data_IF_806522181166
#
_entry.id   IF_806522181166
#
_cell.length_a   1.000
_cell.length_b   1.000
_cell.length_c   1.000
_cell.angle_alpha   90.00
_cell.angle_beta   90.00
_cell.angle_gamma   90.00
#
_symmetry.space_group_name_H-M   'P 1'
#
loop_
_entity.id
_entity.type
_entity.pdbx_description
1 polymer ?
#
# COMPACT_ATOMS: atom_id res chain seq x y z
N UNK A 1 -1.53 -4.91 -38.52
CA UNK A 1 -0.03 -3.97 -38.60
C UNK A 1 -0.21 -2.93 -37.61
N UNK A 2 -1.71 -2.56 -36.76
CA UNK A 2 -1.99 -1.75 -35.79
C UNK A 2 -1.19 -2.07 -34.63
N UNK A 3 -0.99 -2.90 -34.28
CA UNK A 3 -0.57 -3.64 -32.89
C UNK A 3 0.53 -4.32 -33.26
N UNK A 4 1.13 -4.02 -33.79
CA UNK A 4 2.98 -4.93 -34.55
C UNK A 4 3.78 -4.02 -33.97
N UNK A 5 3.40 -2.64 -34.35
CA UNK A 5 4.57 -1.42 -34.27
C UNK A 5 4.64 -0.61 -32.66
N UNK A 6 3.36 -0.86 -31.94
CA UNK A 6 3.94 -0.63 -30.57
C UNK A 6 4.13 -1.71 -29.78
N UNK A 7 3.94 -3.22 -30.08
CA UNK A 7 4.77 -4.67 -29.68
C UNK A 7 6.16 -3.78 -30.07
N UNK A 8 6.66 -3.92 -30.90
CA UNK A 8 8.12 -3.77 -31.22
C UNK A 8 8.61 -2.58 -30.65
N UNK A 9 8.18 -1.67 -30.44
CA UNK A 9 8.21 -0.47 -29.46
C UNK A 9 8.68 -0.56 -28.07
N UNK A 10 7.81 -1.07 -27.45
CA UNK A 10 7.44 -2.04 -26.36
C UNK A 10 8.87 -2.86 -25.73
N UNK A 11 9.20 -3.47 -26.65
CA UNK A 11 10.22 -4.83 -26.96
C UNK A 11 11.73 -3.81 -26.53
N UNK A 12 11.61 -3.03 -27.54
CA UNK A 12 12.89 -2.42 -27.78
C UNK A 12 13.31 -1.63 -26.40
N UNK A 13 12.34 -0.54 -26.25
CA UNK A 13 12.54 0.29 -25.08
C UNK A 13 12.67 -0.77 -23.45
N UNK A 14 11.66 -2.23 -23.54
CA UNK A 14 12.22 -3.07 -22.65
C UNK A 14 13.63 -3.42 -22.44
N UNK A 15 14.11 -4.26 -24.00
CA UNK A 15 15.31 -4.19 -23.63
C UNK A 15 16.10 -3.19 -23.21
N UNK A 16 16.22 -2.23 -23.52
CA UNK A 16 17.24 -1.16 -23.82
C UNK A 16 17.16 -0.67 -22.58
N UNK A 17 15.60 -0.63 -21.38
CA UNK A 17 16.17 -0.14 -19.85
C UNK A 17 16.30 -1.35 -19.25
N UNK A 18 16.51 -2.07 -19.58
CA UNK A 18 17.27 -3.66 -18.39
C UNK A 18 18.61 -3.28 -18.71
N UNK A 19 19.17 -2.95 -20.26
CA UNK A 19 20.22 -3.15 -20.22
C UNK A 19 20.86 -1.67 -19.93
N UNK A 20 20.05 -0.25 -19.75
CA UNK A 20 21.07 0.68 -19.70
C UNK A 20 20.82 0.82 -17.89
N UNK A 21 20.26 -0.29 -17.14
CA UNK A 21 20.27 -0.33 -15.62
C UNK A 21 21.43 -0.76 -15.12
N UNK A 22 22.19 -1.64 -15.45
CA UNK A 22 23.31 -2.36 -15.41
C UNK A 22 24.64 -1.46 -15.94
N UNK A 23 24.49 -0.06 -16.72
CA UNK A 23 25.58 0.49 -17.46
C UNK A 23 26.25 1.50 -16.81
N UNK A 24 27.28 1.70 -15.81
CA UNK A 24 26.83 3.20 -14.28
C UNK A 24 28.04 4.14 -15.56
N UNK A 25 27.43 4.79 -16.59
CA UNK A 25 28.25 5.96 -17.52
C UNK A 25 27.44 6.65 -17.64
N UNK A 26 27.89 8.44 -17.55
CA UNK A 26 27.16 9.23 -17.41
C UNK A 26 25.86 9.42 -18.92
N UNK A 27 26.00 9.32 -20.00
CA UNK A 27 25.28 9.16 -20.83
C UNK A 27 23.89 8.34 -20.35
N UNK A 28 23.97 6.70 -19.68
CA UNK A 28 23.30 5.86 -19.67
C UNK A 28 22.36 6.15 -18.86
N UNK A 29 22.84 7.43 -17.27
CA UNK A 29 22.15 7.84 -16.26
C UNK A 29 21.54 8.78 -16.79
N UNK A 30 22.07 9.75 -17.78
CA UNK A 30 21.22 11.01 -18.31
C UNK A 30 19.68 9.94 -18.59
N UNK A 31 20.11 9.20 -19.83
CA UNK A 31 18.91 8.43 -20.42
C UNK A 31 18.01 7.97 -19.32
N UNK A 32 18.44 6.99 -18.49
CA UNK A 32 17.67 6.62 -17.32
C UNK A 32 16.53 8.23 -16.53
N UNK A 33 17.31 9.40 -16.45
CA UNK A 33 16.82 10.53 -15.81
C UNK A 33 15.64 11.24 -16.45
N UNK A 34 15.86 11.08 -17.69
CA UNK A 34 14.91 11.73 -19.14
C UNK A 34 13.57 10.24 -19.22
N UNK A 35 13.74 9.15 -18.85
CA UNK A 35 12.73 8.02 -19.03
C UNK A 35 12.01 8.40 -17.55
N UNK A 36 12.58 8.19 -16.49
CA UNK A 36 11.73 8.67 -15.33
C UNK A 36 10.99 9.80 -15.64
N UNK A 37 11.33 11.31 -15.48
CA UNK A 37 11.15 12.14 -15.89
C UNK A 37 9.62 12.08 -16.81
N UNK A 38 9.75 11.26 -17.99
CA UNK A 38 8.77 11.18 -18.89
C UNK A 38 7.83 10.31 -18.41
N UNK A 39 8.32 8.91 -17.06
CA UNK A 39 7.01 8.38 -16.87
C UNK A 39 6.59 9.30 -15.82
N UNK A 40 6.99 10.20 -15.10
CA UNK A 40 6.29 11.27 -14.20
C UNK A 40 5.54 11.97 -14.86
N UNK A 41 5.69 12.80 -16.16
CA UNK A 41 4.58 12.98 -16.70
C UNK A 41 3.39 12.20 -17.24
N UNK A 42 3.87 11.39 -17.41
CA UNK A 42 2.87 10.32 -17.97
C UNK A 42 1.92 9.94 -16.28
N UNK A 43 2.54 10.00 -15.30
CA UNK A 43 1.86 9.98 -13.98
C UNK A 43 0.76 11.00 -14.17
N UNK A 44 0.82 11.89 -14.41
CA UNK A 44 0.31 12.96 -14.28
C UNK A 44 -0.81 12.68 -14.60
N UNK A 45 -1.07 12.29 -16.18
CA UNK A 45 -2.36 12.01 -17.17
C UNK A 45 -2.92 10.46 -16.51
N UNK A 46 -2.09 9.43 -15.68
CA UNK A 46 -2.63 8.56 -15.13
C UNK A 46 -3.21 9.26 -13.87
N UNK A 47 -3.28 10.30 -13.39
CA UNK A 47 -4.17 10.67 -11.92
C UNK A 47 -5.61 10.99 -12.33
N UNK A 48 -5.29 11.83 -13.59
CA UNK A 48 -6.66 12.58 -14.28
C UNK A 48 -7.46 11.22 -14.73
N UNK A 49 -6.82 9.90 -15.16
CA UNK A 49 -7.67 8.66 -15.71
C UNK A 49 -8.22 8.22 -14.12
N UNK A 50 -7.43 8.14 -13.03
CA UNK A 50 -8.04 7.58 -11.81
C UNK A 50 -9.20 8.64 -10.92
N UNK A 51 -8.90 9.70 -11.30
CA UNK A 51 -10.06 10.65 -10.82
C UNK A 51 -11.24 10.73 -11.60
N UNK A 52 -11.02 10.79 -12.92
CA UNK A 52 -12.38 10.32 -13.56
C UNK A 52 -12.95 9.23 -13.58
N UNK A 53 -12.24 8.10 -13.37
CA UNK A 53 -12.95 6.50 -13.49
C UNK A 53 -13.39 6.78 -12.17
N UNK A 54 -12.57 6.97 -11.16
CA UNK A 54 -13.64 6.83 -9.65
C UNK A 54 -14.95 7.64 -9.43
N UNK A 55 -14.62 8.75 -10.55
CA UNK A 55 -16.04 9.86 -9.97
C UNK A 55 -17.23 9.16 -11.26
N UNK A 56 -16.85 8.42 -12.19
CA UNK A 56 -17.71 8.40 -13.32
C UNK A 56 -18.33 6.70 -12.48
N UNK A 57 -17.43 6.12 -11.53
CA UNK A 57 -18.55 4.61 -10.82
C UNK A 57 -18.91 5.31 -9.89
N UNK A 58 -18.83 6.52 -8.77
CA UNK A 58 -19.55 6.51 -7.87
C UNK A 58 -20.65 7.19 -7.99
N UNK A 59 -21.16 8.60 -9.55
CA UNK A 59 -21.78 9.35 -9.62
C UNK A 59 -22.53 8.18 -10.72
N UNK A 60 -22.17 6.97 -11.13
CA UNK A 60 -23.17 5.78 -11.83
C UNK A 60 -23.89 5.09 -10.61
N UNK A 61 -23.12 4.66 -9.40
CA UNK A 61 -23.88 3.81 -8.52
C UNK A 61 -24.59 5.00 -8.08
N UNK A 62 -24.67 6.24 -7.73
CA UNK A 62 -25.63 7.38 -7.19
C UNK A 62 -26.92 7.57 -7.95
N UNK A 63 -26.46 8.00 -9.55
CA UNK A 63 -27.75 7.54 -10.43
C UNK A 63 -28.64 6.17 -10.04
N UNK A 64 -28.08 5.24 -10.41
CA UNK A 64 -29.00 4.10 -10.51
C UNK A 64 -29.24 3.42 -8.82
N UNK A 65 -28.93 4.31 -8.16
CA UNK A 65 -29.42 4.36 -6.41
C UNK A 65 -28.93 2.86 -5.80
N UNK A 66 -27.87 2.08 -6.54
CA UNK A 66 -27.11 0.68 -6.29
C UNK A 66 -27.07 0.74 -4.75
N UNK A 67 -27.08 -0.40 -3.83
CA UNK A 67 -26.70 -0.82 -2.53
C UNK A 67 -25.34 0.22 -2.08
N UNK A 68 -25.67 0.84 -1.01
CA UNK A 68 -24.47 1.90 -0.30
C UNK A 68 -24.09 2.95 -0.88
N UNK A 69 -25.15 3.76 -2.07
CA UNK A 69 -25.11 4.85 -2.77
C UNK A 69 -24.80 6.10 -1.99
N UNK A 70 -25.18 5.94 -0.92
CA UNK A 70 -25.28 7.16 -0.03
C UNK A 70 -23.58 6.92 0.37
N UNK A 71 -22.79 6.53 0.77
CA UNK A 71 -21.51 6.43 1.24
C UNK A 71 -20.20 7.08 -0.16
N UNK A 72 -20.82 6.74 -1.36
CA UNK A 72 -20.49 7.69 -2.58
C UNK A 72 -20.53 9.27 -2.56
N UNK A 73 -21.44 9.60 -1.74
CA UNK A 73 -21.37 10.93 -1.20
C UNK A 73 -20.34 11.59 -1.09
N UNK A 74 -19.93 10.29 -0.10
CA UNK A 74 -19.14 10.77 1.19
C UNK A 74 -17.73 10.52 0.70
N UNK A 75 -17.02 9.38 0.08
CA UNK A 75 -16.40 9.14 -0.74
C UNK A 75 -15.90 10.60 -1.94
N UNK A 76 -16.88 11.00 -2.48
CA UNK A 76 -16.65 12.28 -3.48
C UNK A 76 -16.45 13.37 -2.63
N UNK A 77 -16.76 13.96 -1.51
CA UNK A 77 -16.83 14.93 -1.19
C UNK A 77 -15.15 14.66 -0.29
N UNK A 78 -14.81 13.78 0.19
CA UNK A 78 -13.62 13.68 0.87
C UNK A 78 -12.72 13.76 -0.19
N UNK A 79 -13.06 13.14 -1.43
CA UNK A 79 -12.02 13.50 -2.45
C UNK A 79 -11.62 15.09 -3.13
N UNK A 80 -12.90 15.82 -3.24
CA UNK A 80 -13.10 17.05 -3.58
C UNK A 80 -12.10 18.07 -1.90
N UNK A 81 -12.43 17.53 -0.97
CA UNK A 81 -11.81 18.09 0.18
C UNK A 81 -10.62 17.66 0.52
N UNK A 82 -9.83 16.50 0.32
CA UNK A 82 -8.64 16.10 0.56
C UNK A 82 -7.48 16.61 -0.41
N UNK A 83 -7.91 16.62 -1.80
CA UNK A 83 -7.52 17.40 -3.32
C UNK A 83 -7.09 18.71 -3.23
N UNK A 84 -8.26 19.41 -2.74
CA UNK A 84 -7.98 21.04 -1.65
C UNK A 84 -7.03 21.38 -1.22
N UNK A 85 -7.23 20.71 0.15
CA UNK A 85 -6.49 21.05 0.97
C UNK A 85 -4.67 20.21 0.77
N UNK A 86 -4.42 19.62 0.10
CA UNK A 86 -3.34 18.95 -0.43
C UNK A 86 -2.69 19.94 -1.10
N UNK A 87 -3.37 20.79 -2.53
CA UNK A 87 -3.05 21.37 -3.38
C UNK A 87 -2.87 22.98 -2.64
N UNK A 88 -3.83 23.74 -1.88
CA UNK A 88 -3.64 24.68 -1.07
C UNK A 88 -3.10 24.85 0.12
N UNK A 89 -3.02 23.67 0.71
CA UNK A 89 -1.79 23.69 2.10
C UNK A 89 -0.19 22.92 1.72
N UNK A 90 -0.38 22.22 0.88
CA UNK A 90 1.42 21.09 0.38
C UNK A 90 0.84 19.77 1.50
N UNK A 91 1.87 19.43 0.79
CA UNK A 91 1.77 17.52 1.64
C UNK A 91 3.00 17.99 2.45
N UNK A 92 3.82 18.52 2.25
CA UNK A 92 5.27 18.44 3.43
C UNK A 92 5.72 19.47 3.66
N UNK A 93 5.55 20.68 3.25
CA UNK A 93 5.93 21.99 3.75
C UNK A 93 4.79 22.52 4.11
N UNK A 94 4.47 23.57 4.67
CA UNK A 94 3.68 24.33 5.15
C UNK A 94 3.35 25.50 3.98
N UNK A 95 2.63 25.99 3.32
CA UNK A 95 2.46 27.13 2.37
C UNK A 95 2.22 28.35 2.99
N UNK A 96 2.74 29.32 2.59
CA UNK A 96 2.01 31.10 2.91
C UNK A 96 0.49 30.64 3.22
N UNK A 97 -0.10 30.12 2.85
CA UNK A 97 -1.65 30.31 3.04
C UNK A 97 -1.47 29.47 4.30
N UNK A 98 -1.34 28.21 3.87
CA UNK A 98 -1.26 27.62 5.36
C UNK A 98 -0.98 27.75 6.75
N UNK A 99 -0.06 28.79 6.83
CA UNK A 99 0.59 29.68 8.07
C UNK A 99 -0.19 30.33 8.40
N UNK A 100 -1.03 31.14 7.29
CA UNK A 100 -2.33 31.82 7.59
C UNK A 100 -3.77 31.46 8.38
N UNK A 101 -4.31 30.37 7.55
CA UNK A 101 -5.04 29.83 8.29
C UNK A 101 -4.97 29.38 9.05
N UNK A 102 -4.18 28.65 9.65
CA UNK A 102 -3.52 27.86 11.23
C UNK A 102 -3.52 28.66 12.19
N UNK A 103 -3.28 30.45 11.89
CA UNK A 103 -3.31 31.37 12.69
C UNK A 103 -4.41 32.20 12.76
N UNK A 104 -5.33 31.79 11.65
CA UNK A 104 -6.59 32.63 11.92
C UNK A 104 -7.71 31.83 12.58
N UNK A 105 -7.15 30.09 12.13
CA UNK A 105 -8.78 29.14 12.72
C UNK A 105 -7.77 28.67 14.22
N UNK A 106 -6.76 29.07 14.60
CA UNK A 106 -6.53 28.88 15.96
C UNK A 106 -5.61 27.29 16.12
N UNK A 107 -5.63 26.71 14.73
CA UNK A 107 -4.97 25.28 14.97
C UNK A 107 -3.79 25.15 15.46
N UNK A 108 -3.33 24.30 16.54
CA UNK A 108 -1.92 23.89 17.09
C UNK A 108 -1.17 22.97 15.73
N UNK A 109 -0.96 23.02 15.00
CA UNK A 109 0.22 22.15 14.68
C UNK A 109 1.40 22.02 14.45
N UNK A 110 1.19 20.90 16.21
CA UNK A 110 2.41 20.84 16.54
C UNK A 110 3.25 20.14 15.81
N UNK A 111 3.65 19.99 14.69
CA UNK A 111 4.44 19.16 13.51
C UNK A 111 3.24 18.58 12.25
N UNK A 112 3.74 19.28 11.25
CA UNK A 112 3.01 18.87 9.71
C UNK A 112 2.08 19.68 8.83
N UNK A 113 1.52 19.35 7.87
CA UNK A 113 0.43 20.18 7.15
C UNK A 113 -0.78 19.40 7.60
N UNK A 114 -1.86 20.39 7.62
CA UNK A 114 -3.13 20.14 7.38
C UNK A 114 -3.60 18.86 6.51
N UNK A 115 -3.25 18.61 5.68
CA UNK A 115 -3.18 17.05 5.18
C UNK A 115 -2.20 15.57 6.07
N UNK A 116 -1.41 16.26 6.50
CA UNK A 116 -1.07 15.20 7.25
C UNK A 116 -2.42 14.84 9.09
N UNK A 117 -2.90 16.03 8.96
CA UNK A 117 -3.94 15.86 9.93
C UNK A 117 -4.52 14.53 9.80
N UNK A 118 -5.24 15.64 8.70
CA UNK A 118 -6.35 14.20 8.11
C UNK A 118 -5.87 12.79 7.71
N UNK A 119 -4.74 12.93 7.56
CA UNK A 119 -4.08 11.35 7.36
C UNK A 119 -3.94 10.37 9.15
N UNK A 120 -3.22 11.25 9.54
CA UNK A 120 -3.21 10.77 11.18
C UNK A 120 -4.51 10.78 11.49
N UNK A 121 -5.69 11.60 11.77
CA UNK A 121 -6.86 11.38 12.12
C UNK A 121 -8.44 10.61 11.18
N UNK A 122 -8.24 10.56 10.40
CA UNK A 122 -8.73 10.03 9.51
C UNK A 122 -8.54 8.62 8.87
N UNK A 123 -7.38 8.83 8.05
CA UNK A 123 -6.85 7.60 7.10
C UNK A 123 -6.13 6.78 8.57
N UNK A 124 -5.62 6.85 9.32
CA UNK A 124 -4.74 5.65 10.43
C UNK A 124 -6.11 5.40 11.04
N UNK A 125 -6.99 5.72 11.67
CA UNK A 125 -8.01 5.05 12.23
C UNK A 125 -8.84 4.27 11.45
N UNK A 126 -9.13 4.84 10.58
CA UNK A 126 -9.78 3.62 9.11
C UNK A 126 -9.01 2.29 8.87
N UNK A 127 -7.62 2.62 8.41
CA UNK A 127 -7.16 1.49 8.55
C UNK A 127 -6.93 0.97 9.15
N UNK A 128 -6.25 1.08 10.01
CA UNK A 128 -6.80 0.10 12.04
C UNK A 128 -8.31 -0.40 11.89
N UNK A 129 -9.47 -0.16 11.91
CA UNK A 129 -10.58 -0.37 11.59
C UNK A 129 -10.52 -1.64 10.60
N UNK A 130 -10.52 -1.50 9.66
CA UNK A 130 -10.27 -2.49 8.85
C UNK A 130 -9.30 -3.74 8.76
N UNK A 131 -8.05 -3.44 9.41
CA UNK A 131 -7.47 -4.70 9.96
C UNK A 131 -7.53 -5.01 11.38
N UNK A 132 -8.52 -4.60 11.95
CA UNK A 132 -8.49 -5.06 13.61
C UNK A 132 -10.12 -5.89 13.38
N UNK A 133 -11.08 -5.54 11.78
CA UNK A 133 -12.33 -6.52 12.02
C UNK A 133 -11.93 -7.68 10.67
N UNK A 134 -10.25 -7.29 10.11
CA UNK A 134 -9.32 -8.40 9.28
C UNK A 134 -9.11 -9.22 10.41
N UNK A 135 -8.76 -9.24 11.22
CA UNK A 135 -7.98 -10.12 12.63
C UNK A 135 -9.16 -10.57 13.32
N UNK A 136 -10.52 -9.32 13.94
CA UNK A 136 -11.35 -10.32 14.41
C UNK A 136 -12.01 -11.23 13.27
N UNK A 137 -12.43 -11.46 12.34
CA UNK A 137 -13.05 -12.45 11.26
C UNK A 137 -12.04 -13.47 11.21
N UNK A 138 -10.82 -13.35 11.08
CA UNK A 138 -9.60 -14.19 11.12
C UNK A 138 -9.66 -15.16 12.46
N UNK A 139 -9.52 -14.30 13.24
CA UNK A 139 -9.69 -15.28 14.71
C UNK A 139 -10.68 -15.89 14.87
N UNK A 140 -12.32 -15.38 14.98
CA UNK A 140 -13.58 -16.07 14.46
C UNK A 140 -13.42 -17.06 13.55
N UNK A 141 -13.09 -17.04 12.73
CA UNK A 141 -13.56 -18.27 12.06
C UNK A 141 -12.00 -19.31 11.78
N UNK A 142 -10.88 -19.11 12.37
CA UNK A 142 -9.89 -19.66 12.65
C UNK A 142 -10.63 -20.63 14.07
N UNK A 143 -10.91 -20.10 14.93
CA UNK A 143 -11.75 -20.48 16.37
C UNK A 143 -12.79 -21.67 15.82
N UNK A 144 -13.77 -21.01 15.13
CA UNK A 144 -14.61 -21.72 14.63
C UNK A 144 -14.37 -23.24 13.50
N UNK A 145 -13.47 -23.13 13.04
CA UNK A 145 -12.57 -23.78 12.01
C UNK A 145 -11.09 -24.29 12.70
N UNK A 146 -10.92 -24.43 13.96
CA UNK A 146 -10.07 -24.99 14.83
C UNK A 146 -10.74 -26.10 15.87
N UNK A 147 -11.03 -27.19 14.95
CA UNK A 147 -11.16 -28.02 15.83
C UNK A 147 -9.67 -28.94 15.53
N UNK A 148 -8.49 -28.87 16.80
CA UNK A 148 -7.37 -29.12 16.95
C UNK A 148 -6.76 -30.41 15.85
N UNK A 149 -6.83 -30.32 14.78
CA UNK A 149 -6.78 -31.96 14.08
C UNK A 149 -5.44 -32.07 13.02
N UNK A 150 -4.61 -31.01 13.22
CA UNK A 150 -3.65 -31.25 12.69
C UNK A 150 -1.69 -30.85 13.23
N UNK A 151 -1.42 -31.49 13.49
CA UNK A 151 0.19 -30.40 13.82
C UNK A 151 0.07 -28.63 13.61
N UNK A 152 0.50 -28.45 12.74
CA UNK A 152 0.27 -27.48 11.66
C UNK A 152 -1.26 -26.18 12.78
N UNK A 153 -1.83 -27.11 12.38
CA UNK A 153 -2.58 -25.73 12.98
C UNK A 153 -2.45 -25.52 14.49
N UNK A 154 -1.92 -26.09 15.81
CA UNK A 154 -1.70 -26.60 16.80
C UNK A 154 -0.35 -25.71 16.95
N UNK A 155 0.67 -25.72 16.11
CA UNK A 155 2.00 -24.98 15.96
C UNK A 155 1.45 -23.67 16.23
N UNK A 156 1.09 -23.10 14.84
CA UNK A 156 0.39 -21.77 14.90
C UNK A 156 -0.57 -20.95 15.72
N UNK A 157 -1.54 -22.26 16.26
CA UNK A 157 -2.64 -21.59 17.51
C UNK A 157 -1.11 -21.26 19.00
N UNK A 158 -0.43 -21.63 19.07
CA UNK A 158 0.73 -21.68 20.29
C UNK A 158 1.37 -20.96 19.66
N UNK A 159 2.05 -20.78 19.11
CA UNK A 159 2.57 -19.63 18.63
C UNK A 159 2.52 -17.97 18.50
N UNK A 160 0.78 -17.85 18.08
CA UNK A 160 -0.04 -17.07 17.88
C UNK A 160 -0.56 -16.74 19.73
N UNK A 161 -0.81 -17.62 20.48
CA UNK A 161 -0.75 -17.37 21.76
C UNK A 161 0.31 -16.49 22.41
N UNK A 162 1.33 -17.06 21.86
CA UNK A 162 2.72 -16.23 22.83
C UNK A 162 2.95 -15.07 22.49
N UNK A 163 2.66 -15.15 20.88
CA UNK A 163 3.56 -13.86 20.77
C UNK A 163 2.18 -12.36 21.15
N UNK A 164 0.44 -13.24 21.12
CA UNK A 164 -0.06 -11.67 21.38
C UNK A 164 0.34 -11.65 23.09
N UNK A 165 0.23 -12.63 23.80
CA UNK A 165 0.43 -12.54 25.32
C UNK A 165 1.84 -11.83 25.79
N UNK A 166 2.92 -12.28 24.69
CA UNK A 166 4.39 -11.03 24.94
C UNK A 166 4.27 -9.55 24.37
N UNK A 167 2.82 -9.64 23.63
CA UNK A 167 2.87 -7.72 23.10
C UNK A 167 1.78 -6.94 23.90
N UNK A 168 1.22 -7.97 25.04
CA UNK A 168 0.59 -6.88 26.18
C UNK A 168 1.62 -6.54 27.21
N UNK A 169 1.08 -5.45 28.09
CA UNK A 169 1.78 -4.92 28.92
C UNK A 169 2.03 -6.40 30.13
N UNK A 170 0.62 -6.87 30.90
CA UNK A 170 0.46 -7.71 31.66
C UNK A 170 1.32 -9.03 31.03
N UNK A 171 1.94 -9.35 30.10
CA UNK A 171 2.92 -10.65 29.97
C UNK A 171 4.17 -10.06 30.36
N UNK A 172 4.76 -8.70 29.81
CA UNK A 172 5.56 -8.58 30.15
C UNK A 172 6.17 -8.43 32.02
N UNK A 173 4.85 -8.09 32.95
CA UNK A 173 4.88 -8.16 34.21
C UNK A 173 4.26 -9.85 34.77
N UNK A 174 4.24 -10.62 34.00
CA UNK A 174 4.31 -12.46 34.49
C UNK A 174 5.59 -12.35 34.69
N UNK A 175 6.18 -11.91 33.60
CA UNK A 175 7.50 -12.97 33.26
C UNK A 175 8.63 -11.69 33.64
N UNK A 176 8.47 -11.23 34.52
CA UNK A 176 9.70 -10.02 35.50
C UNK A 176 10.63 -11.25 36.23
N UNK A 177 10.10 -12.19 36.66
CA UNK A 177 10.74 -12.78 37.66
C UNK A 177 11.24 -13.83 36.69
N UNK A 178 11.51 -13.98 36.21
CA UNK A 178 12.63 -15.34 34.82
C UNK A 178 13.50 -14.76 34.48
N UNK A 179 14.51 -15.27 34.28
CA UNK A 179 15.72 -14.94 33.31
C UNK A 179 15.34 -14.56 31.87
N UNK A 180 16.33 -13.43 31.46
CA UNK A 180 15.99 -12.44 30.36
C UNK A 180 15.60 -13.13 29.35
N UNK A 181 16.29 -14.43 29.19
CA UNK A 181 16.24 -15.27 27.94
C UNK A 181 14.98 -15.61 27.41
N UNK A 182 14.37 -16.01 28.68
CA UNK A 182 12.68 -17.07 28.92
C UNK A 182 11.65 -16.03 28.84
N UNK A 183 11.90 -14.94 29.46
CA UNK A 183 11.03 -12.95 29.09
C UNK A 183 10.17 -13.77 27.84
N UNK A 184 8.51 -13.70 28.21
CA UNK A 184 8.37 -13.64 26.79
C UNK A 184 8.21 -12.50 25.56
N UNK A 185 8.58 -11.24 25.93
CA UNK A 185 8.91 -10.15 25.32
C UNK A 185 10.47 -10.54 24.22
N UNK A 186 11.30 -11.31 24.88
CA UNK A 186 12.56 -12.01 24.23
C UNK A 186 11.96 -12.92 23.19
N UNK A 187 11.02 -14.05 23.73
CA UNK A 187 10.53 -15.26 22.77
C UNK A 187 10.37 -14.44 21.85
N UNK A 188 9.26 -13.87 21.68
CA UNK A 188 8.22 -12.67 21.28
C UNK A 188 8.84 -12.16 19.74
N UNK A 189 10.59 -11.59 20.16
CA UNK A 189 11.00 -11.01 19.59
C UNK A 189 11.79 -11.85 18.69
N UNK A 190 12.34 -13.06 19.00
CA UNK A 190 13.06 -13.87 18.18
C UNK A 190 11.65 -14.59 17.21
N UNK A 191 11.12 -14.75 17.89
CA UNK A 191 9.81 -15.17 16.88
C UNK A 191 9.62 -14.23 15.71
N UNK A 192 9.70 -13.22 15.66
CA UNK A 192 9.64 -12.02 14.99
C UNK A 192 10.45 -11.74 14.03
N UNK A 193 11.68 -11.77 14.62
CA UNK A 193 13.07 -11.53 14.08
C UNK A 193 13.48 -12.03 12.97
N UNK A 194 13.74 -13.44 13.52
CA UNK A 194 13.73 -14.90 13.18
C UNK A 194 12.60 -15.50 11.69
N UNK A 195 12.14 -16.64 11.96
CA UNK A 195 11.14 -16.95 11.63
C UNK A 195 9.96 -16.24 10.34
N UNK A 196 9.68 -15.22 11.13
CA UNK A 196 8.80 -13.88 10.90
C UNK A 196 9.34 -13.15 9.77
N UNK A 197 10.56 -12.92 10.30
CA UNK A 197 11.21 -11.98 8.71
C UNK A 197 11.76 -12.66 7.50
N UNK A 198 11.81 -14.06 7.97
CA UNK A 198 12.20 -15.07 6.58
C UNK A 198 11.37 -15.26 5.80
N UNK A 199 9.71 -15.74 6.38
CA UNK A 199 8.30 -16.07 5.59
C UNK A 199 8.48 -14.86 4.93
N UNK A 200 8.62 -13.54 5.50
CA UNK A 200 7.89 -12.25 5.52
C UNK A 200 9.19 -11.69 3.72
N UNK A 201 10.93 -12.23 3.97
CA UNK A 201 11.86 -12.06 2.83
C UNK A 201 11.35 -13.16 1.86
N UNK A 202 10.43 -13.86 1.52
CA UNK A 202 10.30 -15.45 0.96
C UNK A 202 8.91 -14.75 0.06
N UNK A 203 8.01 -13.89 0.84
CA UNK A 203 6.80 -13.08 0.32
C UNK A 203 7.35 -12.40 -0.92
N UNK A 204 8.09 -11.34 0.02
CA UNK A 204 8.77 -10.42 -0.95
C UNK A 204 9.52 -10.61 -2.27
N UNK A 205 10.44 -12.08 -1.80
CA UNK A 205 11.02 -12.55 -3.32
C UNK A 205 9.57 -13.21 -4.07
N UNK A 206 8.98 -13.71 -3.59
CA UNK A 206 8.25 -14.35 -4.67
C UNK A 206 7.45 -13.65 -5.56
N UNK A 207 6.66 -12.02 -4.70
CA UNK A 207 6.00 -10.98 -5.38
C UNK A 207 7.36 -10.22 -6.13
N UNK A 208 8.73 -9.96 -6.24
CA UNK A 208 9.70 -9.44 -6.64
C UNK A 208 9.31 -10.47 -8.10
N UNK A 209 9.96 -11.70 -7.96
CA UNK A 209 9.60 -12.52 -9.24
C UNK A 209 8.36 -12.63 -9.96
N UNK A 210 7.07 -12.41 -9.29
CA UNK A 210 6.15 -12.03 -10.07
C UNK A 210 5.92 -11.24 -10.59
N UNK A 211 6.36 -9.78 -10.30
CA UNK A 211 6.15 -8.67 -11.21
C UNK A 211 7.79 -8.56 -12.33
N UNK A 212 8.42 -9.35 -11.90
CA UNK A 212 9.51 -9.51 -13.21
C UNK A 212 9.15 -10.23 -13.88
N UNK A 213 8.08 -11.53 -13.92
CA UNK A 213 7.64 -12.51 -14.85
C UNK A 213 6.53 -11.78 -15.47
N UNK A 214 5.73 -10.67 -15.10
CA UNK A 214 4.79 -9.91 -15.47
C UNK A 214 5.46 -9.17 -16.64
N UNK A 215 6.08 -8.42 -16.58
CA UNK A 215 6.49 -7.52 -16.98
C UNK A 215 7.81 -8.15 -18.04
N UNK A 216 8.12 -9.17 -18.27
CA UNK A 216 8.53 -10.14 -19.21
C UNK A 216 7.46 -10.44 -20.17
N UNK A 217 6.21 -11.05 -19.62
CA UNK A 217 5.00 -11.14 -20.32
C UNK A 217 4.70 -10.02 -21.42
N UNK A 218 4.96 -8.71 -20.63
CA UNK A 218 4.58 -7.52 -21.63
C UNK A 218 5.62 -7.45 -22.62
N UNK A 219 6.75 -7.29 -22.06
CA UNK A 219 7.91 -6.95 -23.20
C UNK A 219 8.21 -7.85 -24.38
N UNK A 220 7.70 -9.33 -23.98
CA UNK A 220 7.37 -10.19 -25.08
C UNK A 220 6.17 -10.26 -25.63
N UNK A 221 5.19 -8.94 -25.39
CA UNK A 221 3.83 -9.38 -26.06
C UNK A 221 2.97 -10.69 -25.29
N UNK A 222 3.38 -11.38 -25.15
CA UNK A 222 2.41 -12.59 -24.37
C UNK A 222 1.27 -11.89 -23.76
N UNK A 223 1.43 -10.70 -22.61
CA UNK A 223 0.58 -9.93 -22.57
C UNK A 223 -0.18 -8.41 -23.27
N UNK A 224 -1.29 -8.53 -24.01
CA UNK A 224 -1.37 -7.49 -24.88
C UNK A 224 -2.30 -6.45 -24.14
N UNK A 225 -2.92 -6.90 -23.18
CA UNK A 225 -4.35 -5.86 -22.69
C UNK A 225 -4.02 -4.42 -22.45
N UNK A 226 -2.99 -3.98 -22.40
CA UNK A 226 -2.65 -2.83 -22.65
C UNK A 226 -2.84 -2.24 -24.08
N UNK A 227 -2.69 -3.00 -24.90
CA UNK A 227 -3.14 -2.39 -26.56
C UNK A 227 -4.55 -1.82 -26.91
N UNK A 228 -5.12 -1.74 -25.93
CA UNK A 228 -6.56 -1.85 -26.21
C UNK A 228 -7.06 -2.82 -27.11
N UNK A 229 -8.14 -3.92 -26.53
CA UNK A 229 -9.08 -5.17 -27.49
C UNK A 229 -9.83 -5.67 -26.64
N UNK A 230 -10.95 -5.73 -26.75
CA UNK A 230 -11.90 -7.38 -26.59
C UNK A 230 -11.18 -7.61 -27.49
N UNK A 231 -11.49 -8.89 -26.70
CA UNK A 231 -10.79 -10.13 -27.64
C UNK A 231 -9.36 -10.92 -26.99
#
# INVERSE_FOLDING_TARGET
MRRKLPLTIAFVCGIVMIIQFYIPHRISQNFYRSMLNALIIVGIFYYILAITSLVRVHKGKIKRKKKGWGFSYVTLISLVITAIVGVLCGAYQPTRITTWLVELFGFQIEQGTPLMVIYTYIQIPMGATMFSLLAFFIASAAFRAFKARSLTAVLLLVTAFIVMLGRVPIGALITKKLPEVLQLTNIVEWILNYPNMAAQRGILMGVGLGMIATSLKIILGIERAYLGGGD
#
